data_IF_403863421777
#
_entry.id   IF_403863421777
#
_cell.length_a   1.000
_cell.length_b   1.000
_cell.length_c   1.000
_cell.angle_alpha   90.00
_cell.angle_beta   90.00
_cell.angle_gamma   90.00
#
_symmetry.space_group_name_H-M   'P 1'
#
loop_
_entity.id
_entity.type
_entity.pdbx_description
1 polymer ?
#
# COMPACT_ATOMS: atom_id res chain seq x y z
N UNK A 1 -8.14 15.45 0.86
CA UNK A 1 -7.72 14.71 1.71
C UNK A 1 -7.25 12.92 1.40
N UNK A 2 -6.26 12.22 1.32
CA UNK A 2 -6.08 10.85 0.86
C UNK A 2 -7.69 10.52 1.08
N UNK A 3 -8.40 9.75 1.81
CA UNK A 3 -9.62 9.42 2.03
C UNK A 3 -10.77 9.70 0.59
N UNK A 4 -10.82 11.11 0.35
CA UNK A 4 -11.80 11.48 -0.18
C UNK A 4 -11.19 11.60 -1.27
N UNK A 5 -10.33 11.75 -1.75
CA UNK A 5 -9.51 11.16 -3.69
C UNK A 5 -9.73 9.80 -3.44
N UNK A 6 -9.33 8.68 -2.89
CA UNK A 6 -9.87 7.35 -2.52
C UNK A 6 -11.29 7.41 -2.76
N UNK A 7 -12.38 7.34 -2.17
CA UNK A 7 -13.38 6.98 -2.34
C UNK A 7 -14.24 7.80 -3.83
N UNK A 8 -14.14 9.26 -3.97
CA UNK A 8 -14.27 9.90 -5.27
C UNK A 8 -13.28 8.98 -6.41
N UNK A 9 -12.61 8.08 -6.26
CA UNK A 9 -11.16 7.76 -8.02
C UNK A 9 -10.25 8.79 -7.94
N UNK A 10 -10.33 10.50 -7.63
CA UNK A 10 -9.40 11.53 -7.94
C UNK A 10 -7.84 11.00 -8.30
N UNK A 11 -7.30 11.19 -9.29
CA UNK A 11 -6.31 10.74 -9.97
C UNK A 11 -5.99 11.66 -10.80
N UNK A 12 -4.55 12.46 -10.28
CA UNK A 12 -3.30 11.55 -9.53
C UNK A 12 -3.94 11.82 -8.05
N UNK A 13 -3.53 11.16 -7.04
CA UNK A 13 -3.46 11.32 -5.47
C UNK A 13 -2.85 12.64 -5.24
N UNK A 14 -3.53 13.31 -4.25
CA UNK A 14 -2.50 14.86 -3.64
C UNK A 14 -1.57 14.32 -3.21
N UNK A 15 -0.30 15.31 -3.17
CA UNK A 15 0.42 15.12 -2.50
C UNK A 15 0.22 15.46 -0.80
N UNK A 16 1.21 14.70 -0.03
CA UNK A 16 0.69 14.05 0.78
C UNK A 16 0.02 12.83 1.54
N UNK A 17 -0.92 12.47 0.27
CA UNK A 17 -1.17 11.00 0.06
C UNK A 17 -0.55 10.20 1.10
N UNK A 18 -0.88 9.57 2.53
CA UNK A 18 -0.22 8.20 2.59
C UNK A 18 -1.47 6.99 2.71
N UNK A 19 -1.10 5.75 2.07
CA UNK A 19 -1.48 4.46 1.79
C UNK A 19 -0.91 3.69 2.43
N UNK A 20 -1.56 2.71 3.52
CA UNK A 20 -1.00 1.88 4.04
C UNK A 20 -1.88 0.41 4.09
N UNK A 21 -1.16 -0.63 3.61
CA UNK A 21 -1.64 -2.18 3.59
C UNK A 21 -0.89 -2.80 4.66
N UNK A 22 -1.97 -3.34 5.59
CA UNK A 22 -1.30 -4.35 6.52
C UNK A 22 -1.64 -5.99 6.23
N UNK A 23 -1.15 -6.35 5.76
CA UNK A 23 -1.24 -8.00 5.87
C UNK A 23 -1.23 -8.64 7.29
N UNK A 24 -1.67 -10.07 7.13
CA UNK A 24 -1.82 -11.02 8.42
C UNK A 24 -2.23 -12.41 7.83
N UNK A 25 -1.70 -12.96 8.50
CA UNK A 25 -2.09 -14.84 8.51
C UNK A 25 -3.54 -15.01 8.42
N UNK A 26 -3.50 -15.81 8.11
CA UNK A 26 -5.37 -16.51 8.04
C UNK A 26 -5.33 -17.27 9.02
N UNK A 27 -6.18 -17.55 9.67
CA UNK A 27 -6.23 -18.63 10.96
C UNK A 27 -7.72 -19.07 10.72
N UNK A 28 -8.10 -20.26 10.99
CA UNK A 28 -9.43 -21.22 11.06
C UNK A 28 -10.22 -20.53 12.52
N UNK A 29 -11.57 -19.59 12.20
CA UNK A 29 -12.56 -19.34 12.75
C UNK A 29 -12.74 -19.80 14.19
N UNK A 30 -12.46 -20.30 15.14
CA UNK A 30 -13.31 -20.81 16.72
C UNK A 30 -14.31 -20.47 16.46
N UNK A 31 -15.76 -20.00 16.15
CA UNK A 31 -16.93 -19.74 15.84
C UNK A 31 -17.40 -20.86 14.59
N UNK A 32 -16.99 -20.56 13.39
CA UNK A 32 -17.47 -21.31 12.39
C UNK A 32 -16.12 -21.94 11.75
N UNK A 33 -15.99 -23.30 11.44
CA UNK A 33 -14.91 -23.76 10.98
C UNK A 33 -14.64 -24.05 9.37
N UNK A 34 -15.70 -23.64 8.14
CA UNK A 34 -15.51 -23.00 7.39
C UNK A 34 -15.29 -21.88 6.73
N UNK A 35 -14.66 -20.98 8.07
CA UNK A 35 -14.61 -19.76 7.58
C UNK A 35 -12.86 -19.19 8.08
N UNK A 36 -12.06 -18.63 7.94
CA UNK A 36 -11.19 -17.89 8.16
C UNK A 36 -11.18 -16.55 8.76
N UNK A 37 -10.09 -16.05 10.33
CA UNK A 37 -10.09 -15.19 10.78
C UNK A 37 -8.82 -14.35 10.50
N UNK A 38 -8.87 -12.95 10.67
CA UNK A 38 -7.23 -12.98 10.57
C UNK A 38 -6.52 -12.83 12.11
N UNK A 39 -5.69 -13.52 11.75
CA UNK A 39 -4.30 -13.83 12.65
C UNK A 39 -3.57 -12.45 12.78
N UNK A 40 -2.17 -12.84 13.45
CA UNK A 40 -1.16 -12.02 13.35
C UNK A 40 -0.39 -11.25 12.18
N UNK A 41 -1.01 -9.85 12.25
CA UNK A 41 0.15 -9.00 11.56
C UNK A 41 1.22 -9.19 11.26
N UNK A 42 1.95 -9.69 10.05
CA UNK A 42 3.53 -9.49 9.48
C UNK A 42 3.56 -8.73 8.86
N UNK A 43 3.01 -7.88 8.34
CA UNK A 43 3.55 -6.81 7.24
C UNK A 43 3.13 -5.62 7.05
N UNK A 44 3.49 -4.48 7.40
CA UNK A 44 3.23 -3.33 6.98
C UNK A 44 3.92 -2.65 5.94
N UNK A 45 2.66 -1.89 4.57
CA UNK A 45 3.55 -1.25 3.56
C UNK A 45 3.37 -0.29 3.60
N UNK A 46 3.95 0.62 3.50
CA UNK A 46 3.32 2.39 3.07
C UNK A 46 3.84 2.97 1.99
N UNK A 47 2.93 3.36 1.44
CA UNK A 47 3.38 4.36 -0.25
C UNK A 47 2.81 5.88 0.35
N UNK A 48 3.83 6.60 0.21
CA UNK A 48 3.52 8.09 0.67
C UNK A 48 3.81 9.13 -0.70
N UNK A 49 2.79 9.85 -1.40
CA UNK A 49 2.81 10.99 -2.22
C UNK A 49 3.55 11.70 -1.88
N UNK A 50 4.56 12.52 -2.32
CA UNK A 50 5.26 13.33 -2.60
C UNK A 50 6.45 13.83 -3.68
N UNK A 51 5.86 14.47 -4.82
CA UNK A 51 6.45 14.53 -6.04
C UNK A 51 7.80 15.53 -5.97
N UNK A 52 7.59 16.35 -4.98
CA UNK A 52 9.20 16.90 -5.13
C UNK A 52 10.18 15.84 -4.38
N UNK A 53 9.72 15.10 -3.28
CA UNK A 53 10.86 14.38 -2.76
C UNK A 53 11.06 12.82 -3.58
N UNK A 54 10.41 12.60 -4.51
CA UNK A 54 10.13 11.23 -5.51
C UNK A 54 10.15 11.36 -6.72
N UNK A 55 10.75 12.27 -7.46
CA UNK A 55 10.44 12.66 -8.68
C UNK A 55 10.55 11.28 -9.82
N UNK A 56 11.32 10.77 -9.66
CA UNK A 56 11.76 9.14 -9.82
C UNK A 56 10.81 8.24 -9.70
N UNK A 57 9.89 8.55 -9.54
CA UNK A 57 8.87 6.97 -9.14
C UNK A 57 7.73 8.00 -8.96
N UNK A 58 7.22 8.75 -9.84
CA UNK A 58 6.20 9.18 -10.19
C UNK A 58 5.48 10.33 -8.67
N UNK A 59 6.22 10.27 -7.87
CA UNK A 59 6.07 11.33 -6.40
C UNK A 59 5.89 10.45 -5.61
N UNK A 60 6.70 9.44 -5.33
CA UNK A 60 5.69 7.91 -4.67
C UNK A 60 6.71 7.17 -3.68
N UNK A 61 6.98 7.67 -2.30
CA UNK A 61 7.56 7.03 -1.90
C UNK A 61 7.07 5.97 -1.15
N UNK A 62 8.31 4.43 -1.03
CA UNK A 62 7.77 2.94 -0.63
C UNK A 62 8.69 2.63 1.16
N UNK A 63 7.77 1.99 1.81
CA UNK A 63 8.22 1.57 3.22
C UNK A 63 7.38 0.08 3.36
N UNK A 64 8.62 -0.70 3.90
CA UNK A 64 8.08 -2.35 4.21
C UNK A 64 8.26 -2.38 5.38
N UNK A 65 7.44 -2.91 6.23
CA UNK A 65 7.98 -3.36 8.25
C UNK A 65 7.79 -4.64 8.09
N UNK A 66 8.54 -5.35 8.44
CA UNK A 66 8.31 -6.74 8.88
C UNK A 66 8.44 -7.07 10.35
N UNK A 67 7.24 -7.94 10.87
CA UNK A 67 7.41 -7.89 12.18
C UNK A 67 7.79 -6.61 12.75
N UNK A 68 7.20 -5.41 12.66
CA UNK A 68 7.37 -3.82 13.16
C UNK A 68 8.93 -3.36 12.96
N UNK A 69 9.86 -3.82 12.43
CA UNK A 69 10.96 -3.33 11.90
C UNK A 69 10.70 -3.25 10.43
N UNK A 70 11.77 -2.06 10.33
CA UNK A 70 11.81 -1.32 8.95
C UNK A 70 12.71 -2.86 8.05
N UNK A 71 11.98 -3.04 6.20
CA UNK A 71 13.10 -3.20 5.70
C UNK A 71 14.29 -2.60 4.86
N UNK A 72 15.53 -3.19 4.48
CA UNK A 72 16.38 -2.68 3.68
C UNK A 72 15.85 -1.47 3.17
N UNK A 73 16.87 -0.51 2.66
CA UNK A 73 16.81 0.51 1.59
C UNK A 73 16.15 -0.31 0.38
N UNK A 74 17.41 -1.88 -0.01
CA UNK A 74 17.04 -1.89 -1.00
C UNK A 74 15.95 -2.73 -1.82
N UNK A 75 15.36 -2.92 -0.51
CA UNK A 75 13.82 -3.82 -1.04
C UNK A 75 12.92 -3.01 -1.36
N UNK A 76 12.83 -1.92 -0.60
CA UNK A 76 11.91 -0.70 -0.86
C UNK A 76 12.24 0.22 -2.09
N UNK A 77 13.21 -0.01 -2.97
CA UNK A 77 13.67 0.33 -4.59
C UNK A 77 13.16 -0.72 -5.30
N UNK A 78 12.62 -1.76 -4.55
CA UNK A 78 12.02 -2.87 -5.71
C UNK A 78 10.69 -2.65 -5.98
N UNK A 79 9.67 -1.61 -5.35
CA UNK A 79 8.27 -1.58 -5.15
C UNK A 79 8.15 -1.14 -6.23
N UNK A 80 8.34 -0.01 -6.84
CA UNK A 80 8.24 1.08 -7.83
C UNK A 80 7.92 0.21 -9.18
N UNK A 81 9.15 -0.39 -9.86
CA UNK A 81 9.01 -1.07 -11.11
C UNK A 81 7.48 -1.57 -10.88
N UNK A 82 7.69 -2.56 -10.10
CA UNK A 82 6.20 -3.20 -10.46
C UNK A 82 4.96 -2.36 -10.14
N UNK A 83 4.64 -1.03 -9.84
CA UNK A 83 3.84 -0.39 -9.42
C UNK A 83 3.60 0.72 -10.77
N UNK A 84 4.68 0.68 -11.02
CA UNK A 84 5.16 1.39 -12.92
C UNK A 84 4.68 0.19 -14.11
N UNK A 85 5.00 -1.39 -13.80
CA UNK A 85 4.50 -2.06 -15.15
C UNK A 85 3.66 -2.04 -15.11
N UNK A 86 2.44 -2.23 -13.76
CA UNK A 86 1.18 -2.68 -13.73
C UNK A 86 -0.04 -1.94 -13.60
N UNK A 87 0.57 -0.35 -13.15
CA UNK A 87 -0.75 0.51 -12.69
C UNK A 87 -0.40 1.87 -12.88
N UNK A 88 0.28 2.04 -14.20
CA UNK A 88 1.07 3.71 -14.15
C UNK A 88 -0.36 4.53 -14.49
N UNK A 89 -1.27 4.07 -14.93
CA UNK A 89 -2.38 4.83 -15.60
C UNK A 89 -3.38 5.24 -14.16
N UNK A 90 -3.40 4.44 -13.41
CA UNK A 90 -4.10 4.46 -11.59
C UNK A 90 -2.85 5.38 -10.67
N UNK A 91 -2.08 6.39 -11.33
CA UNK A 91 -1.21 6.95 -10.39
C UNK A 91 -0.94 6.08 -9.21
N UNK A 92 -0.05 4.82 -10.23
CA UNK A 92 0.69 3.32 -9.35
C UNK A 92 -0.20 2.73 -8.16
N UNK A 93 -1.80 3.44 -8.10
CA UNK A 93 -2.37 2.14 -6.86
C UNK A 93 -3.25 1.20 -7.29
N UNK A 94 -2.55 0.15 -7.00
CA UNK A 94 -3.60 -0.79 -7.23
C UNK A 94 -4.91 -1.07 -7.05
N UNK A 95 -5.83 -0.91 -5.16
CA UNK A 95 -6.53 -0.53 -5.18
C UNK A 95 -7.50 0.18 -5.32
N UNK A 96 -8.59 -0.17 -5.56
CA UNK A 96 -9.96 1.29 -5.50
C UNK A 96 -10.45 1.10 -4.36
N UNK A 97 -11.51 1.72 -3.82
CA UNK A 97 -12.56 2.34 -2.87
C UNK A 97 -13.72 1.14 -3.32
N UNK A 98 -13.70 -0.05 -2.46
CA UNK A 98 -14.63 -1.11 -2.41
C UNK A 98 -15.96 -0.57 -2.78
N UNK A 99 -16.99 -0.99 -4.03
CA UNK A 99 -18.35 -0.22 -3.61
C UNK A 99 -19.35 -1.20 -3.77
#
# INVERSE_FOLDING_TARGET
MAAEAYTRGTLPFPDGTVLVKLAWKHVASPEFEAATVPGMATTVQVMMKDSKRYPASGGWGFGRFVDGKPADEAEHRTCFACHEARVKDRDYVFTRYAR
#
